data_IF_158704800733
#
_entry.id   IF_158704800733
#
_cell.length_a   1.000
_cell.length_b   1.000
_cell.length_c   1.000
_cell.angle_alpha   90.00
_cell.angle_beta   90.00
_cell.angle_gamma   90.00
#
_symmetry.space_group_name_H-M   'P 1'
#
loop_
_entity.id
_entity.type
_entity.pdbx_description
1 polymer ?
#
# COMPACT_ATOMS: atom_id res chain seq x y z
N UNK A 1 -31.73 8.77 -15.95
CA UNK A 1 -30.45 8.88 -16.14
C UNK A 1 -29.40 9.47 -15.27
N UNK A 2 -28.44 8.83 -15.02
CA UNK A 2 -27.52 9.67 -14.17
C UNK A 2 -27.12 10.76 -14.74
N UNK A 3 -26.44 11.93 -14.09
CA UNK A 3 -26.09 13.07 -14.88
C UNK A 3 -24.31 12.90 -14.63
N UNK A 4 -23.59 12.78 -15.50
CA UNK A 4 -22.07 12.11 -15.67
C UNK A 4 -21.26 12.95 -14.06
N UNK A 5 -21.88 14.56 -13.99
CA UNK A 5 -21.17 15.10 -12.73
C UNK A 5 -21.16 14.21 -11.32
N UNK A 6 -22.44 13.64 -11.35
CA UNK A 6 -22.78 12.62 -9.98
C UNK A 6 -22.08 11.24 -9.98
N UNK A 7 -21.69 10.95 -11.03
CA UNK A 7 -20.61 9.73 -11.25
C UNK A 7 -19.74 10.02 -10.71
N UNK A 8 -19.14 11.32 -11.10
CA UNK A 8 -17.32 11.47 -10.46
C UNK A 8 -17.77 12.04 -8.84
N UNK A 9 -18.78 12.88 -8.30
CA UNK A 9 -18.90 13.27 -7.15
C UNK A 9 -18.61 11.86 -6.08
N UNK A 10 -19.35 10.77 -6.62
CA UNK A 10 -19.64 9.15 -6.39
C UNK A 10 -18.53 8.61 -6.21
N UNK A 11 -18.05 8.42 -7.16
CA UNK A 11 -16.69 7.91 -7.47
C UNK A 11 -15.40 8.21 -6.55
N UNK A 12 -15.53 9.82 -6.86
CA UNK A 12 -14.63 10.73 -5.70
C UNK A 12 -14.69 10.29 -4.45
N UNK A 13 -15.77 10.04 -3.78
CA UNK A 13 -15.75 10.38 -2.21
C UNK A 13 -15.64 8.48 -1.97
N UNK A 14 -16.12 7.83 -3.04
CA UNK A 14 -15.52 6.47 -2.73
C UNK A 14 -14.28 6.08 -2.80
N UNK A 15 -13.09 6.63 -3.55
CA UNK A 15 -12.12 6.34 -3.54
C UNK A 15 -11.39 6.95 -1.96
N UNK A 16 -11.80 8.44 -1.94
CA UNK A 16 -11.32 8.61 -0.33
C UNK A 16 -11.75 7.74 1.21
N UNK A 17 -12.83 7.44 0.25
CA UNK A 17 -13.48 6.27 1.88
C UNK A 17 -12.28 5.17 1.78
N UNK A 18 -12.25 4.20 0.52
CA UNK A 18 -11.50 3.38 0.63
C UNK A 18 -9.90 3.85 0.71
N UNK A 19 -9.15 4.87 0.31
CA UNK A 19 -7.88 5.09 1.10
C UNK A 19 -7.65 4.95 2.24
N UNK A 20 -8.44 5.96 3.17
CA UNK A 20 -8.88 6.09 4.51
C UNK A 20 -9.35 4.65 5.71
N UNK A 21 -9.82 4.32 4.81
CA UNK A 21 -10.17 2.98 5.79
C UNK A 21 -9.44 1.71 5.28
N UNK A 22 -8.56 1.72 4.34
CA UNK A 22 -7.46 1.07 3.44
C UNK A 22 -6.77 0.46 4.98
N UNK A 23 -6.26 0.77 6.37
CA UNK A 23 -5.62 0.36 7.47
C UNK A 23 -6.08 -1.24 7.39
N UNK A 24 -7.58 -1.59 7.51
CA UNK A 24 -7.43 -2.88 8.09
C UNK A 24 -8.84 -3.68 6.88
N UNK A 25 -9.71 -3.50 5.86
CA UNK A 25 -10.68 -3.96 5.14
C UNK A 25 -9.40 -3.90 3.54
N UNK A 26 -8.92 -2.77 3.27
CA UNK A 26 -8.19 -2.56 1.72
C UNK A 26 -6.77 -2.88 2.50
N UNK A 27 -6.28 -3.13 3.37
CA UNK A 27 -5.00 -3.92 3.14
C UNK A 27 -4.49 -4.67 1.78
N UNK A 28 -5.29 -5.58 2.18
CA UNK A 28 -4.66 -6.48 0.95
C UNK A 28 -4.65 -6.00 -0.11
N UNK A 29 -5.12 -5.00 -1.10
CA UNK A 29 -4.83 -4.44 -2.19
C UNK A 29 -4.01 -3.48 -2.24
N UNK A 30 -3.58 -3.04 -1.21
CA UNK A 30 -2.53 -1.54 -1.15
C UNK A 30 -1.06 -1.99 -1.35
N UNK A 31 -1.02 -3.44 0.18
CA UNK A 31 0.07 -4.59 -0.46
C UNK A 31 0.37 -5.57 -1.35
N UNK A 32 -0.63 -5.88 -1.57
CA UNK A 32 -0.94 -6.50 -3.60
C UNK A 32 -0.01 -5.58 -4.35
N UNK A 33 -0.55 -4.16 -4.50
CA UNK A 33 0.36 -2.93 -5.63
C UNK A 33 1.67 -2.36 -5.10
N UNK A 34 1.86 -2.98 -3.76
CA UNK A 34 2.99 -2.11 -3.29
C UNK A 34 3.92 -3.90 -3.72
N UNK A 35 3.95 -4.52 -2.82
CA UNK A 35 4.55 -5.86 -3.63
C UNK A 35 5.06 -5.59 -5.33
N UNK A 36 3.89 -5.99 -6.33
CA UNK A 36 4.11 -5.21 -7.50
C UNK A 36 5.10 -4.28 -7.73
N UNK A 37 5.09 -3.42 -7.46
CA UNK A 37 6.08 -1.86 -7.53
C UNK A 37 7.47 -2.55 -7.04
N UNK A 38 7.44 -3.09 -5.82
CA UNK A 38 8.55 -3.56 -5.63
C UNK A 38 9.34 -4.34 -6.46
N UNK A 39 8.58 -5.40 -6.75
CA UNK A 39 8.90 -6.69 -7.51
C UNK A 39 9.32 -5.85 -9.43
N UNK A 40 8.50 -4.72 -9.76
CA UNK A 40 8.95 -4.25 -11.01
C UNK A 40 10.38 -3.21 -11.07
N UNK A 41 10.44 -2.82 -9.41
CA UNK A 41 11.68 -1.99 -8.94
C UNK A 41 12.94 -2.87 -8.66
N UNK A 42 12.86 -4.31 -8.77
CA UNK A 42 13.90 -5.29 -9.03
C UNK A 42 13.86 -6.18 -7.52
N UNK A 43 13.28 -5.51 -6.42
CA UNK A 43 13.36 -6.16 -4.99
C UNK A 43 12.25 -7.23 -4.96
N UNK A 44 12.23 -8.46 -6.08
CA UNK A 44 11.61 -9.47 -5.46
C UNK A 44 11.90 -10.14 -3.93
N UNK A 45 10.73 -10.61 -3.72
CA UNK A 45 10.79 -11.43 -2.22
C UNK A 45 11.25 -12.32 -1.92
N UNK A 46 11.33 -13.24 -3.43
CA UNK A 46 11.94 -14.43 -3.37
C UNK A 46 14.32 -14.03 -3.45
N UNK A 47 14.12 -12.85 -3.61
CA UNK A 47 15.94 -12.67 -3.15
C UNK A 47 15.74 -12.21 -1.45
N UNK A 48 14.77 -11.82 -1.22
CA UNK A 48 15.21 -11.41 0.54
C UNK A 48 15.19 -12.86 1.29
N UNK A 49 13.88 -13.32 1.02
CA UNK A 49 14.08 -14.75 1.54
C UNK A 49 15.49 -15.70 1.28
N UNK A 50 15.85 -15.66 0.19
CA UNK A 50 17.17 -16.06 -0.38
C UNK A 50 18.55 -15.96 0.32
N UNK A 51 18.45 -13.99 0.71
CA UNK A 51 19.76 -13.95 1.61
C UNK A 51 19.08 -14.26 3.61
N UNK A 52 18.21 -14.24 3.91
CA UNK A 52 17.32 -14.67 5.52
C UNK A 52 17.68 -16.24 5.38
N UNK A 53 17.95 -16.70 4.13
CA UNK A 53 17.78 -18.00 4.40
C UNK A 53 19.65 -18.88 4.71
N UNK A 54 20.25 -17.53 4.10
CA UNK A 54 21.78 -18.00 4.18
C UNK A 54 21.96 -17.19 5.30
N UNK A 55 21.90 -16.21 5.96
CA UNK A 55 21.84 -15.47 7.46
C UNK A 55 21.34 -16.14 8.30
N UNK A 56 20.56 -17.15 7.92
CA UNK A 56 20.07 -18.16 8.96
C UNK A 56 20.56 -19.44 9.34
N UNK A 57 21.52 -20.06 7.47
CA UNK A 57 22.26 -20.72 8.20
C UNK A 57 24.09 -20.13 8.48
N UNK A 58 24.36 -18.98 8.24
CA UNK A 58 25.84 -18.62 8.96
C UNK A 58 25.37 -18.57 10.33
N UNK A 59 23.65 -17.80 10.56
CA UNK A 59 23.74 -18.04 12.07
C UNK A 59 23.82 -19.09 12.88
N UNK A 60 23.27 -20.27 12.14
CA UNK A 60 23.12 -21.44 12.53
C UNK A 60 24.75 -22.29 13.13
N UNK A 61 25.45 -22.08 11.62
CA UNK A 61 26.74 -22.12 11.81
C UNK A 61 27.78 -21.43 13.27
N UNK A 62 27.55 -20.80 13.18
CA UNK A 62 27.87 -19.48 14.38
C UNK A 62 27.33 -20.78 15.68
N UNK A 63 26.20 -20.72 15.60
CA UNK A 63 25.92 -21.07 17.34
C UNK A 63 26.49 -22.50 16.99
N UNK A 64 26.18 -23.52 15.79
CA UNK A 64 27.53 -24.31 16.04
C UNK A 64 28.89 -24.48 16.66
N UNK A 65 29.77 -23.62 16.17
CA UNK A 65 30.78 -23.19 16.41
C UNK A 65 31.16 -22.83 18.11
N UNK A 66 30.08 -21.81 18.39
CA UNK A 66 29.95 -21.89 19.78
C UNK A 66 29.63 -22.97 20.80
N UNK A 67 28.53 -23.99 20.25
CA UNK A 67 28.44 -25.56 21.51
C UNK A 67 29.79 -26.32 21.25
N UNK A 68 30.72 -25.87 19.46
CA UNK A 68 31.94 -27.13 20.02
C UNK A 68 32.85 -26.61 20.82
N UNK A 69 32.99 -25.13 20.50
CA UNK A 69 33.76 -24.50 22.45
C UNK A 69 33.40 -24.43 23.03
N UNK A 70 31.73 -24.71 23.50
CA UNK A 70 31.13 -24.62 24.72
C UNK A 70 31.84 -26.27 25.13
N UNK A 71 31.53 -27.46 24.75
CA UNK A 71 31.69 -28.41 24.67
C UNK A 71 33.82 -29.13 24.94
N UNK A 72 34.29 -27.77 24.33
CA UNK A 72 35.82 -27.85 24.46
C UNK A 72 35.74 -27.23 26.12
N UNK A 73 35.48 -26.64 26.26
CA UNK A 73 35.68 -25.51 27.50
C UNK A 73 34.91 -26.46 29.01
N UNK A 74 33.88 -27.47 28.32
CA UNK A 74 33.33 -27.94 29.69
C UNK A 74 33.69 -29.48 29.48
N UNK A 75 35.02 -29.95 28.30
CA UNK A 75 35.86 -30.64 28.68
C UNK A 75 36.68 -30.71 29.79
N UNK A 76 36.91 -29.41 30.12
CA UNK A 76 37.72 -29.12 30.97
C UNK A 76 36.87 -28.64 32.50
N UNK A 77 35.57 -28.54 32.46
CA UNK A 77 34.41 -28.14 33.51
C UNK A 77 33.44 -28.78 33.66
N UNK A 78 33.48 -29.75 34.57
CA UNK A 78 32.23 -31.05 34.77
C UNK A 78 30.96 -30.46 34.33
N UNK A 79 30.21 -29.58 33.74
CA UNK A 79 28.93 -28.76 33.79
C UNK A 79 28.60 -29.59 32.42
N UNK A 80 27.28 -29.83 32.62
CA UNK A 80 26.63 -30.36 31.59
C UNK A 80 26.25 -29.36 30.57
N UNK A 81 26.23 -29.17 29.40
CA UNK A 81 25.70 -28.73 28.33
C UNK A 81 24.30 -28.56 27.68
N UNK A 82 23.46 -27.60 27.70
CA UNK A 82 22.03 -27.31 27.14
C UNK A 82 22.25 -27.24 25.87
N UNK A 83 21.81 -28.11 24.73
CA UNK A 83 22.22 -28.04 23.72
C UNK A 83 20.78 -27.12 23.07
N UNK A 84 19.56 -27.51 23.78
CA UNK A 84 18.66 -26.64 23.04
C UNK A 84 18.38 -25.24 22.57
N UNK A 85 19.73 -24.35 23.16
CA UNK A 85 19.99 -22.70 23.06
C UNK A 85 20.55 -23.01 21.48
N UNK A 86 21.23 -24.21 21.20
CA UNK A 86 21.85 -24.02 19.54
C UNK A 86 20.97 -24.17 18.37
N UNK A 87 19.65 -24.51 19.03
CA UNK A 87 18.77 -25.43 17.94
C UNK A 87 18.71 -24.26 17.16
N UNK A 88 18.18 -24.66 15.67
CA UNK A 88 18.19 -23.74 14.19
C UNK A 88 16.80 -23.11 14.55
N UNK A 89 16.64 -21.71 14.85
CA UNK A 89 15.65 -20.66 15.05
C UNK A 89 15.08 -20.03 13.44
N UNK A 90 14.24 -19.89 13.08
CA UNK A 90 14.08 -19.37 11.66
C UNK A 90 13.98 -17.85 11.61
N UNK A 91 15.47 -16.78 11.73
CA UNK A 91 14.95 -16.13 12.30
C UNK A 91 14.62 -14.86 10.84
N UNK A 92 13.79 -14.69 10.14
CA UNK A 92 13.16 -13.92 9.10
C UNK A 92 13.93 -12.31 9.73
N UNK A 93 14.89 -12.39 9.61
CA UNK A 93 15.47 -11.10 10.14
C UNK A 93 15.38 -9.71 8.49
N UNK A 94 15.88 -10.21 7.86
CA UNK A 94 15.44 -8.87 6.73
C UNK A 94 14.38 -8.98 6.31
N UNK A 95 13.14 -10.03 6.70
CA UNK A 95 11.92 -10.22 5.74
C UNK A 95 11.20 -8.59 6.73
N UNK A 96 11.73 -8.89 8.16
CA UNK A 96 10.99 -7.97 9.15
C UNK A 96 11.67 -6.65 9.41
N UNK A 97 13.03 -6.23 9.02
CA UNK A 97 13.31 -5.38 8.80
C UNK A 97 13.52 -4.29 7.77
N UNK A 98 13.87 -4.86 6.91
CA UNK A 98 13.59 -4.04 5.20
C UNK A 98 12.86 -4.35 3.97
N UNK A 99 12.21 -5.40 4.03
CA UNK A 99 10.99 -5.43 3.29
C UNK A 99 9.81 -5.21 3.90
N UNK A 100 8.87 -5.53 5.09
CA UNK A 100 7.75 -4.75 5.46
C UNK A 100 8.07 -3.36 5.68
N UNK A 101 8.96 -2.61 6.05
CA UNK A 101 8.84 -1.56 6.14
C UNK A 101 8.87 -0.74 4.98
N UNK A 102 9.72 -1.19 3.61
CA UNK A 102 9.53 -0.83 2.49
C UNK A 102 7.75 -1.06 2.20
N UNK A 103 7.60 -2.40 2.15
CA UNK A 103 5.90 -2.10 1.12
C UNK A 103 4.66 -1.57 2.65
N UNK A 104 5.04 -1.18 3.46
CA UNK A 104 4.29 -0.27 4.47
C UNK A 104 4.46 1.50 3.88
N UNK A 105 5.78 1.66 3.50
CA UNK A 105 6.11 2.72 3.21
C UNK A 105 5.71 2.80 1.64
N UNK A 106 5.66 2.10 1.01
CA UNK A 106 5.05 1.89 -0.67
C UNK A 106 3.42 2.33 -0.72
N UNK A 107 3.01 1.46 0.39
CA UNK A 107 1.38 1.61 0.69
C UNK A 107 1.28 2.81 1.23
N UNK A 108 1.54 3.56 1.99
CA UNK A 108 1.65 4.81 2.34
C UNK A 108 1.36 5.80 1.62
N UNK A 109 2.53 5.53 0.48
CA UNK A 109 2.53 6.83 -0.44
C UNK A 109 1.59 6.79 -2.04
N UNK A 110 1.00 5.16 -1.97
CA UNK A 110 0.10 4.74 -2.66
C UNK A 110 -1.62 5.52 -2.23
N UNK A 111 -1.72 5.54 -0.96
CA UNK A 111 -2.48 6.16 0.03
C UNK A 111 -2.84 7.57 -0.85
N UNK A 112 -1.78 8.18 -0.68
CA UNK A 112 -2.07 9.86 -0.49
C UNK A 112 -2.18 9.79 -2.12
N UNK A 113 -1.28 9.28 -3.23
CA UNK A 113 -1.74 9.39 -4.61
C UNK A 113 -3.12 9.32 -4.53
N UNK A 114 -3.79 8.09 -4.10
CA UNK A 114 -5.31 7.57 -4.45
C UNK A 114 -6.25 9.43 -3.77
N UNK A 115 -6.02 9.84 -3.04
CA UNK A 115 -6.64 10.67 -1.65
C UNK A 115 -6.76 11.75 -3.22
N UNK A 116 -5.17 12.18 -3.65
CA UNK A 116 -4.70 12.90 -4.01
C UNK A 116 -5.66 12.82 -5.75
N UNK A 117 -5.64 11.88 -6.06
CA UNK A 117 -6.56 11.36 -7.52
C UNK A 117 -8.15 11.74 -6.67
N UNK A 118 -8.63 11.50 -6.21
CA UNK A 118 -9.98 11.68 -5.50
C UNK A 118 -10.61 12.93 -5.65
N UNK A 119 -9.46 13.77 -5.68
CA UNK A 119 -9.61 15.44 -5.41
C UNK A 119 -9.94 15.96 -6.59
N UNK A 120 -9.03 15.15 -7.39
CA UNK A 120 -9.07 15.73 -8.97
C UNK A 120 -10.00 15.39 -9.78
N UNK A 121 -10.82 14.36 -9.24
CA UNK A 121 -12.00 13.23 -9.55
C UNK A 121 -13.29 14.71 -9.11
N UNK A 122 -13.59 14.75 -8.07
CA UNK A 122 -14.30 15.79 -7.44
C UNK A 122 -13.84 17.30 -8.28
N UNK A 123 -13.33 17.67 -8.52
CA UNK A 123 -13.27 19.06 -8.70
C UNK A 123 -13.51 18.70 -10.26
N UNK A 124 -13.19 17.92 -11.18
CA UNK A 124 -13.59 17.99 -12.15
C UNK A 124 -15.25 17.82 -12.86
N UNK A 125 -15.63 16.99 -11.49
CA UNK A 125 -16.97 16.89 -11.67
C UNK A 125 -17.59 18.24 -11.35
N UNK A 126 -16.88 18.95 -10.43
CA UNK A 126 -17.96 20.35 -10.10
C UNK A 126 -17.69 21.23 -11.53
N UNK A 127 -16.49 21.27 -12.22
CA UNK A 127 -16.87 21.99 -13.71
C UNK A 127 -17.82 21.39 -14.19
N UNK A 128 -17.79 20.08 -14.76
CA UNK A 128 -18.54 19.71 -15.78
C UNK A 128 -19.91 20.17 -14.82
N UNK A 129 -20.46 20.50 -13.62
CA UNK A 129 -21.72 20.60 -13.48
C UNK A 129 -21.53 21.80 -13.21
N UNK A 130 -20.75 22.68 -13.09
CA UNK A 130 -20.89 24.16 -13.50
C UNK A 130 -21.34 24.57 -14.91
N UNK A 131 -20.20 24.00 -15.54
CA UNK A 131 -20.61 24.07 -17.26
C UNK A 131 -22.15 23.56 -17.87
N UNK A 132 -22.66 22.76 -16.87
CA UNK A 132 -24.20 21.90 -17.53
C UNK A 132 -24.82 22.90 -17.03
N UNK A 133 -24.92 23.65 -15.47
CA UNK A 133 -25.80 24.51 -15.36
C UNK A 133 -25.34 26.08 -16.20
N UNK A 134 -24.62 26.56 -16.35
CA UNK A 134 -24.02 27.43 -17.67
C UNK A 134 -24.89 27.69 -19.07
N UNK A 135 -25.08 25.97 -19.48
CA UNK A 135 -25.87 25.63 -20.73
C UNK A 135 -27.21 25.59 -20.64
N UNK A 136 -27.40 25.25 -19.67
CA UNK A 136 -29.22 25.04 -18.89
C UNK A 136 -29.54 26.35 -18.82
N UNK A 137 -28.97 27.65 -18.38
CA UNK A 137 -29.37 29.04 -17.76
C UNK A 137 -29.35 29.50 -19.13
N UNK A 138 -28.34 29.45 -20.42
CA UNK A 138 -28.13 30.16 -21.58
C UNK A 138 -29.39 29.61 -22.01
N UNK A 139 -29.99 28.21 -22.34
CA UNK A 139 -30.90 27.83 -22.92
C UNK A 139 -32.59 28.38 -22.47
N UNK A 140 -32.50 28.29 -21.49
CA UNK A 140 -33.48 29.13 -20.59
C UNK A 140 -33.84 30.61 -20.93
N UNK A 141 -32.96 31.68 -20.70
CA UNK A 141 -32.76 32.31 -21.50
C UNK A 141 -32.95 33.03 -22.78
N UNK A 142 -32.74 32.21 -23.76
CA UNK A 142 -33.29 32.28 -25.21
C UNK A 142 -34.50 31.61 -25.20
N UNK A 143 -35.13 30.52 -24.58
CA UNK A 143 -36.72 30.33 -24.20
C UNK A 143 -37.20 31.94 -23.97
N UNK A 144 -36.85 32.12 -23.13
CA UNK A 144 -37.46 33.46 -21.95
C UNK A 144 -37.43 35.14 -23.50
N UNK A 145 -36.42 34.93 -24.14
CA UNK A 145 -36.29 36.17 -24.99
C UNK A 145 -37.48 35.89 -26.28
N UNK A 146 -37.54 34.37 -26.65
CA UNK A 146 -38.40 33.67 -27.61
C UNK A 146 -39.58 34.43 -27.10
N UNK A 147 -40.28 34.25 -26.08
CA UNK A 147 -41.24 34.89 -25.54
C UNK A 147 -41.56 35.63 -25.54
N UNK A 148 -40.76 36.61 -24.45
CA UNK A 148 -41.01 38.17 -24.89
C UNK A 148 -41.08 38.54 -26.36
N UNK A 149 -40.63 38.39 -27.18
CA UNK A 149 -40.42 38.83 -28.49
C UNK A 149 -42.03 38.27 -29.44
N UNK A 150 -42.43 37.38 -29.10
CA UNK A 150 -43.85 37.02 -29.54
C UNK A 150 -44.90 37.94 -29.17
N UNK A 151 -44.78 38.66 -27.72
CA UNK A 151 -45.77 39.36 -27.34
C UNK A 151 -45.77 40.69 -27.38
N UNK A 152 -44.67 41.40 -27.93
CA UNK A 152 -44.93 42.51 -28.43
C UNK A 152 -45.05 42.51 -30.02
#
# INVERSE_FOLDING_TARGET
MIKAEKIFYITGVVIIIISLLGGSLFKSIFNGMSGFLLEKGGLKYEYVNTYDDKIDEIFFQIKQAQLQIEKIRNFFSRDVIDESKYKKEENKILENSVYKPLVDFISLILRIVFIIFAVILILTGMIMGLLNRSRNLKRRIEILEQKVSLIE
#
